data_IF_770633856589
#
_entry.id   IF_770633856589
#
_cell.length_a   1.000
_cell.length_b   1.000
_cell.length_c   1.000
_cell.angle_alpha   90.00
_cell.angle_beta   90.00
_cell.angle_gamma   90.00
#
_symmetry.space_group_name_H-M   'P 1'
#
loop_
_entity.id
_entity.type
_entity.pdbx_description
1 polymer ?
#
# COMPACT_ATOMS: atom_id res chain seq x y z
N UNK A 1 55.07 28.48 -15.16
CA UNK A 1 54.20 27.72 -14.97
C UNK A 1 54.29 26.82 -13.34
N UNK A 2 54.32 27.37 -12.48
CA UNK A 2 54.93 26.31 -11.76
C UNK A 2 54.02 24.80 -11.23
N UNK A 3 54.62 23.92 -11.44
CA UNK A 3 54.26 22.40 -11.46
C UNK A 3 53.63 22.31 -10.27
N UNK A 4 52.49 22.08 -9.86
CA UNK A 4 51.37 21.54 -8.48
C UNK A 4 52.42 20.09 -8.29
N UNK A 5 53.15 19.52 -7.12
CA UNK A 5 53.10 18.62 -6.72
C UNK A 5 52.16 17.52 -6.67
N UNK A 6 52.64 16.74 -7.54
CA UNK A 6 52.10 15.67 -7.15
C UNK A 6 52.17 14.79 -5.97
N UNK A 7 50.64 14.55 -5.30
CA UNK A 7 50.63 14.04 -3.95
C UNK A 7 51.28 12.38 -3.83
N UNK A 8 51.93 12.04 -2.46
CA UNK A 8 53.04 10.65 -2.97
C UNK A 8 51.51 9.18 -2.91
N UNK A 9 52.09 8.92 -3.12
CA UNK A 9 50.76 7.48 -3.65
C UNK A 9 50.40 6.73 -2.10
N UNK A 10 51.06 6.93 -0.90
CA UNK A 10 50.44 6.65 0.16
C UNK A 10 49.80 7.55 0.51
N UNK A 11 49.38 9.27 0.25
CA UNK A 11 48.51 10.56 0.56
C UNK A 11 47.44 10.09 -0.18
N UNK A 12 47.75 9.76 -1.98
CA UNK A 12 46.36 9.03 -2.12
C UNK A 12 45.27 8.00 -1.95
N UNK A 13 46.21 7.29 -1.44
CA UNK A 13 45.60 5.68 -0.75
C UNK A 13 44.90 6.09 0.57
N UNK A 14 45.53 6.69 1.23
CA UNK A 14 44.93 7.48 2.58
C UNK A 14 43.57 8.64 2.07
N UNK A 15 43.64 9.72 1.12
CA UNK A 15 42.20 10.09 0.64
C UNK A 15 41.65 8.74 -0.33
N UNK A 16 41.73 7.98 -1.01
CA UNK A 16 40.78 7.17 -1.47
C UNK A 16 40.29 6.16 -0.33
N UNK A 17 40.55 5.56 0.35
CA UNK A 17 40.21 4.93 1.85
C UNK A 17 38.97 5.78 2.54
N UNK A 18 39.35 7.41 2.80
CA UNK A 18 38.81 7.94 4.07
C UNK A 18 37.15 8.06 3.19
N UNK A 19 37.59 9.01 1.52
CA UNK A 19 36.73 9.06 1.03
C UNK A 19 35.47 7.79 0.67
N UNK A 20 35.74 6.14 0.64
CA UNK A 20 35.06 5.48 0.19
C UNK A 20 34.52 5.02 1.93
N UNK A 21 35.04 5.09 2.77
CA UNK A 21 34.55 4.80 4.49
C UNK A 21 33.71 6.14 4.99
N UNK A 22 33.54 7.23 3.97
CA UNK A 22 32.80 8.23 4.19
C UNK A 22 31.14 7.86 3.36
N UNK A 23 31.40 7.68 2.08
CA UNK A 23 30.69 7.24 1.18
C UNK A 23 29.94 5.44 2.24
N UNK A 24 30.55 5.07 2.34
CA UNK A 24 30.03 3.79 3.22
C UNK A 24 29.06 3.83 4.28
N UNK A 25 29.62 4.96 5.15
CA UNK A 25 28.91 5.58 6.39
C UNK A 25 27.61 5.93 5.89
N UNK A 26 27.78 7.00 4.57
CA UNK A 26 26.66 8.05 4.26
C UNK A 26 25.80 6.55 3.57
N UNK A 27 26.43 5.78 2.89
CA UNK A 27 25.17 4.36 2.51
C UNK A 27 24.47 3.36 3.46
N UNK A 28 25.14 3.53 4.19
CA UNK A 28 24.76 2.91 5.60
C UNK A 28 23.37 3.65 6.35
N UNK A 29 23.82 4.78 6.66
CA UNK A 29 23.02 5.72 7.19
C UNK A 29 22.32 5.87 6.10
N UNK A 30 21.98 6.09 5.13
CA UNK A 30 21.05 6.92 4.13
C UNK A 30 20.04 5.56 4.20
N UNK A 31 20.55 4.75 3.19
CA UNK A 31 19.79 3.25 2.65
C UNK A 31 19.49 1.98 3.80
N UNK A 32 20.32 1.57 4.50
CA UNK A 32 20.38 0.16 5.50
C UNK A 32 19.91 0.38 6.65
N UNK A 33 19.97 1.49 7.45
CA UNK A 33 19.40 2.05 8.51
C UNK A 33 17.77 2.15 8.56
N UNK A 34 17.52 3.09 7.53
CA UNK A 34 16.11 2.78 7.07
C UNK A 34 15.36 1.91 6.87
N UNK A 35 16.13 1.07 6.02
CA UNK A 35 15.42 -0.36 5.68
C UNK A 35 15.07 -0.84 6.59
N UNK A 36 16.31 -1.14 7.39
CA UNK A 36 16.31 -2.53 8.39
C UNK A 36 15.49 -1.96 9.38
N UNK A 37 14.92 -0.53 9.71
CA UNK A 37 13.73 0.05 10.52
C UNK A 37 12.41 -0.47 10.00
N UNK A 38 12.36 -0.18 8.85
CA UNK A 38 11.19 -0.15 8.20
C UNK A 38 10.66 -1.79 8.21
N UNK A 39 11.79 -2.67 7.76
CA UNK A 39 11.34 -3.89 8.15
C UNK A 39 10.96 -4.17 9.42
N UNK A 40 11.82 -3.79 10.77
CA UNK A 40 11.35 -4.37 11.80
C UNK A 40 10.39 -4.21 12.52
N UNK A 41 9.80 -2.45 12.07
CA UNK A 41 8.57 -2.09 12.47
C UNK A 41 7.28 -2.93 11.44
N UNK A 42 7.17 -3.14 10.64
CA UNK A 42 6.33 -3.74 9.55
C UNK A 42 6.36 -5.58 10.27
N UNK A 43 7.67 -6.26 10.75
CA UNK A 43 7.07 -7.43 11.31
C UNK A 43 6.92 -7.65 12.74
N UNK A 44 7.30 -6.10 13.60
CA UNK A 44 6.50 -5.73 14.88
C UNK A 44 5.13 -5.82 14.54
N UNK A 45 4.75 -5.18 13.44
CA UNK A 45 3.03 -4.79 13.70
C UNK A 45 2.56 -6.12 13.61
N UNK A 46 2.83 -6.89 12.12
CA UNK A 46 2.13 -7.98 11.84
C UNK A 46 2.28 -8.99 13.08
N UNK A 47 3.48 -9.14 13.85
CA UNK A 47 3.37 -10.03 14.91
C UNK A 47 2.25 -9.97 16.05
N UNK A 48 2.06 -8.39 16.18
CA UNK A 48 0.93 -7.76 17.23
C UNK A 48 -0.33 -8.21 16.64
N UNK A 49 -0.52 -7.94 15.39
CA UNK A 49 -2.03 -8.62 14.88
C UNK A 49 -2.15 -9.67 14.84
N UNK A 50 -1.20 -10.45 14.91
CA UNK A 50 -1.46 -12.07 15.09
C UNK A 50 -1.97 -12.71 16.11
N UNK A 51 -0.91 -12.29 17.03
CA UNK A 51 -0.73 -12.34 18.52
C UNK A 51 -2.42 -11.49 18.67
N UNK A 52 -2.81 -10.73 18.73
CA UNK A 52 -4.31 -10.15 19.14
C UNK A 52 -5.28 -10.86 18.63
N UNK A 53 -5.03 -11.40 16.93
CA UNK A 53 -6.10 -12.28 16.51
C UNK A 53 -6.87 -13.74 17.43
N UNK A 54 -5.39 -14.47 17.71
CA UNK A 54 -5.25 -15.21 18.26
C UNK A 54 -5.75 -15.94 19.45
N UNK A 55 -5.38 -14.24 20.63
CA UNK A 55 -6.10 -14.18 21.71
C UNK A 55 -7.41 -13.56 21.96
N UNK A 56 -7.89 -13.17 21.07
CA UNK A 56 -9.76 -12.96 20.79
C UNK A 56 -10.25 -14.24 20.23
N UNK A 57 -9.09 -14.81 19.51
CA UNK A 57 -9.84 -16.32 19.42
C UNK A 57 -9.81 -17.31 20.56
N UNK A 58 -9.11 -17.39 21.37
CA UNK A 58 -8.85 -18.08 22.71
C UNK A 58 -9.63 -17.66 23.10
N UNK A 59 -9.84 -16.25 23.78
CA UNK A 59 -10.94 -15.72 24.81
C UNK A 59 -12.38 -16.00 24.67
N UNK A 60 -12.77 -15.83 23.04
CA UNK A 60 -13.80 -16.15 22.47
C UNK A 60 -14.31 -17.34 22.83
N UNK A 61 -13.05 -18.63 22.69
CA UNK A 61 -13.43 -19.96 22.63
C UNK A 61 -13.84 -20.57 24.02
N UNK A 62 -13.24 -20.23 25.58
CA UNK A 62 -12.86 -20.35 26.17
C UNK A 62 -14.26 -19.85 27.11
N UNK A 63 -14.94 -21.23 28.25
CA UNK A 63 -15.98 -21.25 29.36
C UNK A 63 -15.90 -20.35 30.22
N UNK A 64 -16.70 -19.54 31.04
CA UNK A 64 -16.19 -18.45 32.39
C UNK A 64 -15.67 -19.13 33.29
N UNK A 65 -16.15 -20.04 33.63
CA UNK A 65 -15.53 -21.01 34.56
C UNK A 65 -13.76 -21.17 34.44
N UNK A 66 -12.95 -21.17 32.75
CA UNK A 66 -12.15 -21.42 33.12
C UNK A 66 -11.07 -20.31 32.79
N UNK A 67 -11.65 -18.51 32.96
CA UNK A 67 -10.93 -17.59 32.75
C UNK A 67 -9.86 -17.43 33.54
N UNK A 68 -9.37 -17.78 34.80
CA UNK A 68 -8.24 -17.42 35.37
C UNK A 68 -7.04 -17.12 35.19
N UNK A 69 -6.71 -18.18 33.91
CA UNK A 69 -5.43 -18.09 33.36
C UNK A 69 -5.01 -17.66 32.34
N UNK A 70 -6.06 -17.17 31.72
CA UNK A 70 -5.91 -16.41 30.10
C UNK A 70 -5.63 -15.37 30.16
N UNK A 71 -4.52 -14.60 29.49
CA UNK A 71 -4.40 -13.31 29.44
C UNK A 71 -5.59 -13.08 28.45
N UNK A 72 -6.31 -11.96 29.10
CA UNK A 72 -7.42 -11.17 28.44
C UNK A 72 -6.82 -9.86 27.40
N UNK A 73 -7.59 -9.78 26.05
CA UNK A 73 -7.19 -9.00 25.11
C UNK A 73 -7.47 -7.57 25.79
N UNK A 74 -6.46 -6.36 25.28
CA UNK A 74 -6.41 -5.07 26.16
C UNK A 74 -7.84 -4.80 24.80
N UNK A 75 -8.30 -3.15 25.82
CA UNK A 75 -9.07 -2.50 25.49
C UNK A 75 -9.41 -2.22 23.91
N UNK A 76 -10.41 -2.21 23.02
CA UNK A 76 -10.40 -2.16 21.24
C UNK A 76 -10.02 -0.87 21.34
N UNK A 77 -9.58 0.20 22.18
CA UNK A 77 -9.32 1.35 21.89
C UNK A 77 -7.84 2.02 21.72
N UNK A 78 -6.94 0.93 23.07
CA UNK A 78 -5.98 0.72 23.03
C UNK A 78 -5.19 0.38 22.29
N UNK A 79 -5.71 -1.04 21.49
CA UNK A 79 -5.06 -1.96 20.40
C UNK A 79 -4.01 -0.91 19.41
N UNK A 80 -3.49 -2.11 18.90
CA UNK A 80 -2.87 -1.55 17.55
C UNK A 80 -3.95 -1.88 16.36
N UNK A 81 -4.32 -1.12 15.25
CA UNK A 81 -5.65 -1.81 14.74
C UNK A 81 -4.94 -1.16 13.17
N UNK A 82 -5.48 -1.96 12.42
CA UNK A 82 -5.06 -1.60 11.27
C UNK A 82 -5.82 -0.22 10.58
N UNK A 83 -5.57 0.36 9.57
CA UNK A 83 -5.92 1.24 9.40
C UNK A 83 -7.13 1.74 8.49
N UNK A 84 -7.68 0.07 7.76
CA UNK A 84 -8.82 -0.51 6.64
C UNK A 84 -8.92 -1.58 7.66
N UNK A 85 -10.40 -1.97 8.11
CA UNK A 85 -10.64 -3.32 8.92
C UNK A 85 -11.21 -4.11 7.77
N UNK A 86 -11.14 -5.25 8.56
CA UNK A 86 -12.28 -6.41 7.44
C UNK A 86 -11.54 -7.40 6.13
N UNK A 87 -10.50 -6.98 5.90
CA UNK A 87 -9.81 -7.31 4.62
C UNK A 87 -7.90 -7.07 4.99
N UNK A 88 -7.33 -7.72 4.08
CA UNK A 88 -5.97 -8.44 3.66
C UNK A 88 -5.19 -7.32 3.68
N UNK A 89 -4.15 -6.68 4.62
CA UNK A 89 -3.05 -5.70 4.73
C UNK A 89 -2.13 -6.41 3.88
N UNK A 90 -1.41 -6.04 2.93
CA UNK A 90 -0.28 -6.23 2.16
C UNK A 90 0.49 -6.48 2.77
N UNK A 91 1.29 -7.42 2.97
CA UNK A 91 3.02 -7.14 3.39
C UNK A 91 4.19 -7.28 2.14
N UNK A 92 4.95 -6.52 2.41
CA UNK A 92 6.19 -6.28 1.57
C UNK A 92 7.14 -7.14 1.57
N UNK A 93 6.86 -8.43 1.99
CA UNK A 93 8.07 -9.40 1.77
C UNK A 93 6.99 -10.89 0.83
N UNK A 94 5.74 -10.90 0.61
CA UNK A 94 4.78 -12.12 0.71
C UNK A 94 3.69 -11.32 -0.11
N UNK A 95 3.44 -10.22 -0.53
CA UNK A 95 1.93 -9.66 -1.35
C UNK A 95 1.43 -10.21 -2.19
N UNK A 96 3.01 -10.89 -2.96
CA UNK A 96 2.66 -11.60 -4.46
C UNK A 96 2.09 -13.17 -3.77
N UNK A 97 2.71 -13.29 -3.05
CA UNK A 97 1.86 -15.08 -2.48
C UNK A 97 0.59 -14.50 -1.81
N UNK A 98 0.27 -14.01 -1.34
CA UNK A 98 -1.08 -13.34 -0.38
C UNK A 98 -2.33 -12.96 -2.18
N UNK A 99 -2.02 -12.18 -3.06
CA UNK A 99 -2.31 -12.31 -4.76
C UNK A 99 -2.16 -13.38 -5.28
N UNK A 100 -1.89 -14.02 -4.53
CA UNK A 100 -1.29 -15.60 -5.16
C UNK A 100 -1.22 -15.41 -7.08
N UNK A 101 0.27 -14.56 -7.15
CA UNK A 101 1.13 -14.20 -8.03
C UNK A 101 1.98 -15.30 -7.97
N UNK A 102 3.08 -15.27 -9.33
CA UNK A 102 4.35 -16.02 -9.36
C UNK A 102 5.24 -14.93 -9.12
N UNK A 103 6.52 -15.66 -7.99
CA UNK A 103 7.52 -14.47 -8.02
C UNK A 103 7.67 -13.69 -9.54
N UNK A 104 7.98 -14.13 -10.43
CA UNK A 104 7.90 -13.38 -11.92
C UNK A 104 6.73 -12.09 -12.29
N UNK A 105 5.96 -12.30 -10.90
CA UNK A 105 5.21 -11.03 -11.25
C UNK A 105 3.54 -11.39 -11.90
N UNK A 106 3.41 -12.85 -12.70
CA UNK A 106 2.77 -13.70 -13.50
C UNK A 106 1.68 -14.51 -12.77
N UNK A 107 0.57 -14.77 -13.12
CA UNK A 107 -0.99 -15.51 -12.35
C UNK A 107 -0.79 -16.66 -13.17
N UNK A 108 -1.25 -17.83 -11.89
CA UNK A 108 -1.80 -18.99 -12.16
C UNK A 108 -2.91 -19.15 -13.56
N UNK A 109 -4.53 -18.13 -12.93
CA UNK A 109 -4.96 -18.39 -13.86
C UNK A 109 -5.41 -17.11 -13.89
N UNK A 110 -6.36 -17.31 -15.54
CA UNK A 110 -6.89 -15.79 -15.84
C UNK A 110 -8.20 -15.21 -15.20
N UNK A 111 -8.32 -14.06 -15.15
CA UNK A 111 -9.76 -13.19 -14.94
C UNK A 111 -9.42 -13.08 -13.13
N UNK A 112 -8.67 -13.03 -12.79
CA UNK A 112 -8.39 -12.75 -10.99
C UNK A 112 -7.67 -10.83 -11.36
N UNK A 113 -8.43 -10.97 -10.35
CA UNK A 113 -8.66 -9.37 -10.25
C UNK A 113 -8.15 -9.02 -9.04
N UNK A 114 -7.96 -7.71 -8.63
CA UNK A 114 -8.27 -7.06 -6.82
C UNK A 114 -7.59 -5.81 -7.62
N UNK A 115 -8.06 -5.00 -6.44
CA UNK A 115 -8.20 -3.83 -5.90
C UNK A 115 -7.54 -3.57 -4.46
N UNK A 116 -6.19 -2.89 -4.74
CA UNK A 116 -5.48 -2.26 -3.60
C UNK A 116 -5.91 -0.93 -3.38
N UNK A 117 -6.53 -0.81 -1.88
CA UNK A 117 -5.86 0.98 -1.42
C UNK A 117 -4.43 1.35 -0.83
N UNK A 118 -3.84 1.98 -1.46
CA UNK A 118 -2.76 2.18 -0.96
C UNK A 118 -3.31 3.54 0.33
N UNK A 119 -2.80 3.31 1.14
CA UNK A 119 -2.97 4.41 2.72
C UNK A 119 -2.10 4.41 3.31
N UNK A 120 -2.05 5.40 4.01
CA UNK A 120 -1.19 6.32 4.98
C UNK A 120 -1.63 7.67 6.17
N UNK A 121 -1.19 7.64 6.58
CA UNK A 121 -1.37 8.84 7.83
C UNK A 121 -0.33 10.01 7.40
N UNK A 122 -1.85 11.35 7.81
CA UNK A 122 -0.71 12.45 7.53
C UNK A 122 0.34 12.66 8.22
N UNK A 123 1.50 13.34 7.41
CA UNK A 123 2.41 13.91 7.97
C UNK A 123 2.72 14.56 9.01
N UNK A 124 3.22 13.99 10.38
CA UNK A 124 3.50 14.79 11.77
C UNK A 124 4.18 15.97 11.26
N UNK A 125 3.42 17.43 11.66
CA UNK A 125 4.02 18.63 11.40
C UNK A 125 5.56 18.42 12.32
N UNK A 126 6.52 18.45 11.39
CA UNK A 126 7.89 18.87 12.18
C UNK A 126 7.78 19.77 12.84
N UNK A 127 7.43 20.35 13.96
CA UNK A 127 8.01 21.60 14.66
C UNK A 127 9.40 21.20 15.16
N UNK A 128 10.09 22.08 14.76
CA UNK A 128 11.81 22.32 15.37
C UNK A 128 11.51 22.80 16.75
N UNK A 129 12.49 21.99 17.65
CA UNK A 129 13.27 21.19 17.31
C UNK A 129 13.48 19.88 17.77
N UNK A 130 12.22 19.22 18.29
CA UNK A 130 12.04 18.16 19.45
C UNK A 130 11.88 16.73 18.64
N UNK A 131 11.67 16.45 17.31
CA UNK A 131 11.36 15.68 16.32
C UNK A 131 12.45 14.28 15.56
N UNK A 132 13.51 15.09 15.79
CA UNK A 132 14.87 14.01 15.62
C UNK A 132 14.96 12.84 16.11
N UNK A 133 14.63 12.74 17.59
CA UNK A 133 14.63 11.58 18.45
C UNK A 133 13.36 10.23 18.12
N UNK A 134 12.40 10.85 17.52
CA UNK A 134 11.47 9.95 16.55
C UNK A 134 11.99 9.25 15.67
N UNK A 135 12.62 9.82 14.57
CA UNK A 135 13.62 9.60 13.77
C UNK A 135 14.68 8.29 14.10
N UNK A 136 14.59 7.79 15.48
CA UNK A 136 16.03 7.06 16.20
C UNK A 136 15.16 6.04 16.57
N UNK A 137 13.93 5.91 16.90
CA UNK A 137 13.76 4.51 17.62
C UNK A 137 12.95 3.57 16.07
N UNK A 138 13.52 2.13 16.78
CA UNK A 138 13.06 0.92 15.63
C UNK A 138 11.88 0.86 15.92
N UNK A 139 11.27 1.38 16.38
CA UNK A 139 9.97 0.37 16.69
C UNK A 139 8.93 1.20 16.92
N UNK A 140 8.72 2.71 16.68
CA UNK A 140 8.24 3.81 16.37
C UNK A 140 7.54 3.94 14.98
N UNK A 141 6.10 3.98 14.46
CA UNK A 141 5.49 4.34 13.47
C UNK A 141 6.30 5.79 12.64
N UNK A 142 6.61 5.37 11.14
CA UNK A 142 6.96 6.99 10.30
C UNK A 142 6.31 7.42 10.67
N UNK A 143 6.53 9.24 10.77
CA UNK A 143 5.68 9.88 10.89
C UNK A 143 5.08 10.90 9.96
N UNK A 144 3.89 9.83 9.55
CA UNK A 144 2.79 9.45 8.53
C UNK A 144 3.86 9.64 6.72
N UNK A 145 2.86 8.87 6.28
CA UNK A 145 3.41 8.44 5.19
C UNK A 145 2.54 9.82 3.65
N UNK A 146 1.09 10.05 4.20
CA UNK A 146 0.47 10.75 3.19
C UNK A 146 1.31 12.44 2.65
N UNK A 147 1.28 12.10 1.24
CA UNK A 147 1.54 13.56 0.41
C UNK A 147 0.59 14.75 0.83
N UNK A 148 -0.69 14.29 0.24
CA UNK A 148 -1.24 15.39 0.96
C UNK A 148 -1.66 15.85 1.82
N UNK A 149 -2.73 16.93 2.05
CA UNK A 149 -3.34 17.53 3.20
C UNK A 149 -3.64 16.66 4.17
N UNK A 150 -3.49 16.96 5.33
CA UNK A 150 -4.41 15.90 6.51
C UNK A 150 -5.91 15.17 6.02
N UNK A 151 -6.66 16.49 5.66
CA UNK A 151 -7.98 16.16 6.28
C UNK A 151 -8.39 15.08 3.67
N UNK A 152 -7.63 15.34 3.16
CA UNK A 152 -7.83 14.44 1.80
C UNK A 152 -7.30 13.29 2.13
N UNK A 153 -6.05 13.02 2.96
CA UNK A 153 -5.99 11.74 3.34
C UNK A 153 -7.07 10.73 4.58
N UNK A 154 -7.23 11.84 5.33
CA UNK A 154 -8.51 11.18 6.29
C UNK A 154 -9.52 11.05 5.55
N UNK A 155 -9.78 11.82 4.44
CA UNK A 155 -11.23 11.85 4.01
C UNK A 155 -11.67 10.00 2.93
N UNK A 156 -10.20 10.08 2.48
CA UNK A 156 -9.96 8.50 1.44
C UNK A 156 -10.10 7.26 2.00
N UNK A 157 -8.75 7.65 3.22
CA UNK A 157 -8.90 6.41 3.79
C UNK A 157 -10.03 5.82 4.51
N UNK A 158 -11.04 6.89 5.39
CA UNK A 158 -12.30 6.81 5.52
C UNK A 158 -13.47 6.16 4.95
N UNK A 159 -13.22 7.01 3.94
CA UNK A 159 -14.14 6.44 2.35
C UNK A 159 -13.74 5.27 2.00
N UNK A 160 -12.52 4.62 1.76
CA UNK A 160 -12.06 2.76 1.70
C UNK A 160 -12.65 2.00 2.62
N UNK A 161 -12.69 2.36 3.90
CA UNK A 161 -12.97 1.84 5.05
C UNK A 161 -14.29 1.44 5.21
N UNK A 162 -15.11 2.77 4.93
CA UNK A 162 -16.93 2.79 4.23
C UNK A 162 -17.06 1.60 3.25
N UNK A 163 -16.53 1.73 2.11
CA UNK A 163 -16.96 1.04 0.96
C UNK A 163 -16.88 -0.27 1.56
N UNK A 164 -15.73 -1.03 2.59
CA UNK A 164 -15.40 -2.20 2.71
C UNK A 164 -16.29 -2.79 3.56
N UNK A 165 -16.98 -1.87 4.73
CA UNK A 165 -17.87 -2.31 5.76
C UNK A 165 -19.33 -2.09 5.14
N UNK A 166 -19.63 -1.93 3.98
CA UNK A 166 -20.36 -1.75 3.01
C UNK A 166 -20.95 -2.63 2.50
N UNK A 167 -19.16 -3.47 1.69
CA UNK A 167 -19.45 -4.11 0.87
C UNK A 167 -19.69 -6.07 2.08
N UNK A 168 -19.18 -6.39 2.90
CA UNK A 168 -19.57 -7.19 4.01
C UNK A 168 -20.90 -6.77 4.33
N UNK A 169 -21.30 -5.74 4.72
CA UNK A 169 -22.74 -5.81 4.88
C UNK A 169 -23.89 -6.07 3.96
N UNK A 170 -23.74 -5.58 2.92
CA UNK A 170 -24.37 -5.31 1.76
C UNK A 170 -24.26 -5.93 0.15
N UNK A 171 -23.67 -7.18 0.54
CA UNK A 171 -22.51 -7.83 -0.17
C UNK A 171 -23.72 -8.15 -1.99
N UNK A 172 -24.48 -7.56 -2.26
CA UNK A 172 -25.26 -7.98 -3.05
C UNK A 172 -25.06 -6.58 -3.96
N UNK A 173 -24.69 -5.75 -3.52
CA UNK A 173 -24.03 -4.36 -4.15
C UNK A 173 -22.96 -4.39 -5.34
N UNK A 174 -22.51 -5.44 -4.93
CA UNK A 174 -20.65 -5.40 -5.78
C UNK A 174 -21.26 -5.95 -7.50
N UNK A 175 -20.50 -5.22 -8.34
CA UNK A 175 -21.01 -5.49 -9.98
C UNK A 175 -19.40 -6.22 -10.36
N UNK A 176 -18.04 -6.13 -9.89
CA UNK A 176 -17.11 -6.69 -10.38
C UNK A 176 -16.42 -7.72 -9.23
N UNK A 177 -16.43 -8.46 -9.93
CA UNK A 177 -15.61 -10.10 -9.13
C UNK A 177 -14.23 -9.72 -8.65
N UNK A 178 -13.49 -8.46 -8.60
CA UNK A 178 -12.29 -8.13 -7.96
C UNK A 178 -12.19 -7.95 -6.17
N UNK A 179 -11.15 -8.80 -5.40
CA UNK A 179 -10.91 -9.21 -4.28
C UNK A 179 -10.86 -7.76 -4.28
N UNK A 180 -10.59 -7.48 -2.77
CA UNK A 180 -9.68 -6.37 -1.90
C UNK A 180 -8.95 -6.36 -1.10
N UNK A 181 -8.34 -5.83 -1.20
CA UNK A 181 -7.03 -5.61 -0.53
C UNK A 181 -6.72 -3.89 -0.16
N UNK A 182 -5.55 -4.02 0.98
CA UNK A 182 -4.99 -2.77 1.20
C UNK A 182 -3.74 -2.43 1.63
N UNK A 183 -2.74 -1.40 1.65
CA UNK A 183 -1.58 -1.05 2.07
C UNK A 183 -1.24 0.17 2.83
N UNK A 184 -1.10 -0.12 3.91
CA UNK A 184 -0.24 1.11 4.67
C UNK A 184 0.78 1.64 4.84
N UNK A 185 1.12 2.54 4.13
CA UNK A 185 2.50 2.72 3.96
C UNK A 185 3.31 3.44 5.17
N UNK A 186 2.45 3.66 5.86
CA UNK A 186 3.50 3.73 7.75
C UNK A 186 3.72 2.64 8.47
N UNK A 187 3.07 1.27 7.61
CA UNK A 187 3.48 0.39 8.27
C UNK A 187 4.61 -0.48 7.10
N UNK A 188 4.22 -0.88 5.81
CA UNK A 188 5.01 -1.26 4.66
C UNK A 188 5.57 -0.53 3.88
N UNK A 189 6.25 0.19 4.37
CA UNK A 189 6.86 1.36 3.39
C UNK A 189 7.83 0.63 2.21
N UNK A 190 8.85 -0.22 2.51
CA UNK A 190 9.65 -0.98 1.45
C UNK A 190 8.41 -1.22 0.39
N UNK A 191 7.26 -1.78 0.65
CA UNK A 191 6.01 -1.78 -0.62
C UNK A 191 5.73 -0.85 -1.73
N UNK A 192 5.30 0.02 -0.36
CA UNK A 192 5.26 1.33 -1.33
C UNK A 192 6.45 1.87 -2.27
N UNK A 193 8.07 1.56 -1.93
CA UNK A 193 8.80 2.29 -2.30
C UNK A 193 9.12 1.40 -3.85
N UNK A 194 8.86 -0.06 -3.38
CA UNK A 194 9.26 -1.16 -4.41
C UNK A 194 8.61 -0.92 -5.70
N UNK A 195 6.86 -0.40 -5.32
CA UNK A 195 5.79 0.01 -6.38
C UNK A 195 5.67 1.28 -7.02
N UNK A 196 6.92 2.13 -6.34
CA UNK A 196 6.77 3.69 -6.50
C UNK A 196 5.46 4.28 -6.59
N UNK A 197 4.42 3.79 -5.23
CA UNK A 197 3.11 4.51 -5.31
C UNK A 197 3.19 5.31 -4.03
N UNK A 198 2.60 6.68 -3.56
CA UNK A 198 2.12 7.60 -2.79
C UNK A 198 0.66 6.55 -2.35
N UNK A 199 0.69 7.16 -0.86
CA UNK A 199 -0.80 6.83 -0.45
C UNK A 199 -1.84 8.09 -1.06
N UNK A 200 -3.02 7.37 -0.99
CA UNK A 200 -4.10 7.65 -1.32
C UNK A 200 -4.12 7.94 -3.26
N UNK A 201 -4.09 6.22 -3.09
CA UNK A 201 -3.94 5.58 -4.42
C UNK A 201 -5.12 4.44 -4.81
N UNK A 202 -5.31 4.35 -5.65
CA UNK A 202 -5.58 2.66 -5.80
C UNK A 202 -4.95 2.04 -7.34
N UNK A 203 -4.74 1.26 -6.90
CA UNK A 203 -3.75 0.06 -7.89
C UNK A 203 -4.86 -1.39 -8.10
N UNK A 204 -4.98 -1.30 -9.39
CA UNK A 204 -5.95 -2.36 -10.03
C UNK A 204 -5.14 -3.95 -10.70
N UNK A 205 -5.13 -4.66 -10.36
CA UNK A 205 -4.51 -6.28 -10.76
C UNK A 205 -5.51 -6.68 -11.50
N UNK A 206 -4.55 -6.78 -12.62
CA UNK A 206 -5.73 -7.93 -13.35
C UNK A 206 -5.00 -9.19 -13.89
N UNK A 207 -5.26 -10.06 -14.27
CA UNK A 207 -4.60 -11.36 -14.60
C UNK A 207 -5.45 -11.84 -16.41
N UNK A 208 -4.28 -11.35 -17.03
CA UNK A 208 -5.36 -11.19 -18.84
C UNK A 208 -4.66 -12.36 -18.99
N UNK A 209 -5.61 -13.20 -19.98
CA UNK A 209 -5.34 -14.60 -20.96
C UNK A 209 -4.40 -13.70 -22.30
N UNK A 210 -3.63 -14.62 -23.61
CA UNK A 210 -3.99 -16.04 -22.69
C UNK A 210 -2.75 -16.08 -22.08
N UNK A 211 -2.80 -17.40 -20.94
CA UNK A 211 -1.71 -18.15 -20.49
C UNK A 211 -0.68 -18.82 -21.08
N UNK A 212 0.79 -18.66 -20.54
CA UNK A 212 1.46 -19.82 -21.08
C UNK A 212 1.91 -20.70 -20.37
N UNK A 213 2.64 -22.06 -20.81
CA UNK A 213 2.61 -22.46 -19.82
C UNK A 213 4.00 -23.07 -19.54
N UNK A 214 4.80 -22.64 -19.01
CA UNK A 214 6.26 -22.36 -18.70
C UNK A 214 6.73 -23.86 -17.54
N UNK A 215 7.74 -24.20 -18.19
CA UNK A 215 8.29 -25.41 -18.25
C UNK A 215 9.16 -25.69 -17.00
N UNK A 216 8.94 -25.54 -15.69
CA UNK A 216 10.04 -25.37 -14.81
C UNK A 216 10.16 -27.13 -14.47
N UNK A 217 10.72 -26.96 -12.81
CA UNK A 217 10.22 -28.47 -12.30
C UNK A 217 8.52 -29.10 -12.09
N UNK A 218 8.23 -28.27 -11.86
CA UNK A 218 6.37 -28.62 -12.60
C UNK A 218 5.85 -27.86 -13.82
N UNK A 219 4.91 -28.14 -14.22
CA UNK A 219 4.53 -27.61 -15.57
C UNK A 219 3.19 -26.51 -14.68
N UNK A 220 3.87 -25.18 -15.15
CA UNK A 220 2.82 -24.50 -14.49
C UNK A 220 2.73 -23.16 -15.58
N UNK A 221 1.71 -22.39 -15.31
CA UNK A 221 0.37 -22.10 -15.91
C UNK A 221 1.13 -20.35 -15.43
N UNK A 222 1.15 -19.67 -16.77
CA UNK A 222 2.08 -18.40 -16.38
C UNK A 222 1.07 -17.20 -17.14
N UNK A 223 0.14 -16.75 -16.71
CA UNK A 223 -0.62 -15.20 -16.89
C UNK A 223 -0.18 -14.08 -16.79
N UNK A 224 -0.10 -13.59 -17.87
CA UNK A 224 -0.02 -11.50 -17.74
C UNK A 224 -0.67 -11.22 -17.16
N UNK A 225 -0.53 -10.44 -16.60
CA UNK A 225 -0.80 -8.97 -15.15
C UNK A 225 -0.93 -7.96 -15.29
N UNK A 226 -1.51 -6.94 -15.40
CA UNK A 226 -1.46 -5.94 -15.86
C UNK A 226 -2.12 -5.01 -14.48
N UNK A 227 -0.92 -4.10 -14.24
CA UNK A 227 -1.30 -3.38 -13.00
C UNK A 227 -1.30 -1.93 -13.69
N UNK A 228 -2.55 -1.38 -12.74
CA UNK A 228 -2.88 -0.14 -13.28
C UNK A 228 -2.95 0.67 -11.79
N UNK A 229 -2.41 2.16 -11.68
CA UNK A 229 -2.48 2.77 -10.66
C UNK A 229 -2.97 4.18 -10.89
N UNK A 230 -3.91 4.65 -10.21
CA UNK A 230 -4.73 5.40 -10.37
C UNK A 230 -4.35 6.40 -9.31
N UNK A 231 -3.90 7.39 -8.72
CA UNK A 231 -3.89 8.71 -7.54
C UNK A 231 -5.27 9.54 -7.27
N UNK A 232 -5.81 9.78 -6.17
CA UNK A 232 -6.80 10.31 -5.62
C UNK A 232 -6.09 11.50 -5.15
N UNK A 233 -7.25 12.56 -4.82
CA UNK A 233 -8.64 12.47 -5.58
C UNK A 233 -8.66 12.39 -7.19
N UNK A 234 -9.37 12.17 -7.88
CA UNK A 234 -9.52 12.56 -8.85
C UNK A 234 -9.50 13.78 -9.93
N UNK A 235 -9.15 14.28 -10.66
CA UNK A 235 -9.13 15.56 -10.90
C UNK A 235 -10.33 15.57 -12.34
N UNK A 236 -10.63 14.84 -12.74
CA UNK A 236 -12.58 14.06 -13.48
C UNK A 236 -12.57 12.72 -13.33
N UNK A 237 -13.95 12.88 -13.16
CA UNK A 237 -14.69 11.59 -13.01
C UNK A 237 -15.64 11.18 -14.09
N UNK A 238 -15.61 10.01 -14.89
CA UNK A 238 -16.01 9.38 -15.87
C UNK A 238 -17.56 9.92 -15.63
N UNK A 239 -18.24 9.42 -14.34
CA UNK A 239 -19.64 9.94 -14.61
C UNK A 239 -19.67 11.03 -13.30
N UNK A 240 -20.57 11.53 -13.26
CA UNK A 240 -20.98 13.03 -12.72
C UNK A 240 -21.98 12.80 -11.93
N UNK A 241 -22.23 12.94 -11.00
CA UNK A 241 -23.64 12.88 -10.00
C UNK A 241 -24.19 13.84 -10.57
N UNK A 242 -25.43 14.51 -10.75
CA UNK A 242 -26.23 15.44 -10.94
C UNK A 242 -27.64 15.48 -9.47
N UNK A 243 -26.77 16.31 -8.81
CA UNK A 243 -27.64 16.22 -7.54
C UNK A 243 -28.53 17.63 -8.03
N UNK A 244 -30.11 17.93 -7.15
CA UNK A 244 -30.87 18.55 -7.57
C UNK A 244 -31.33 19.56 -6.47
N UNK A 245 -30.72 20.74 -7.01
CA UNK A 245 -30.56 21.88 -6.10
C UNK A 245 -31.91 22.67 -5.73
N UNK A 246 -33.02 22.18 -4.84
CA UNK A 246 -33.78 22.95 -4.64
C UNK A 246 -34.96 21.99 -4.94
N UNK A 247 -35.02 20.80 -4.96
CA UNK A 247 -35.31 19.57 -3.94
C UNK A 247 -35.89 18.99 -5.83
N UNK A 248 -36.97 18.28 -6.23
CA UNK A 248 -37.86 17.37 -6.83
C UNK A 248 -37.86 18.33 -8.30
N UNK A 249 -38.25 19.83 -7.89
CA UNK A 249 -38.08 20.50 -8.76
C UNK A 249 -37.07 21.53 -9.05
N UNK A 250 -35.57 20.95 -8.63
CA UNK A 250 -34.47 21.52 -8.74
C UNK A 250 -34.10 21.95 -9.57
N UNK A 251 -32.77 22.70 -10.06
CA UNK A 251 -31.85 22.17 -11.38
C UNK A 251 -30.47 21.53 -10.56
N UNK A 252 -30.60 20.46 -12.07
CA UNK A 252 -29.75 19.88 -11.39
C UNK A 252 -28.13 20.77 -11.37
N UNK A 253 -27.74 20.23 -10.77
CA UNK A 253 -25.99 20.65 -10.37
C UNK A 253 -25.26 19.70 -10.27
N UNK A 254 -24.01 19.69 -10.87
CA UNK A 254 -22.97 18.12 -11.11
C UNK A 254 -22.10 18.88 -9.63
N UNK A 255 -22.00 17.82 -8.80
CA UNK A 255 -22.04 17.45 -7.62
C UNK A 255 -20.72 16.58 -7.78
N UNK A 256 -19.31 17.56 -7.11
CA UNK A 256 -17.79 16.64 -7.07
C UNK A 256 -17.97 15.64 -6.00
N UNK A 257 -17.98 13.99 -6.73
CA UNK A 257 -18.26 12.91 -5.75
C UNK A 257 -17.20 13.15 -4.32
N UNK A 258 -17.70 12.66 -3.49
CA UNK A 258 -17.26 12.17 -1.80
C UNK A 258 -16.32 11.26 -2.27
N UNK A 259 -15.21 11.59 -1.23
CA UNK A 259 -14.14 10.31 -1.47
C UNK A 259 -14.58 8.72 -1.78
N UNK A 260 -15.48 8.74 -0.26
CA UNK A 260 -16.21 7.40 -0.56
C UNK A 260 -16.70 6.74 -2.06
N UNK A 261 -17.50 8.21 -2.51
CA UNK A 261 -17.93 7.94 -3.66
C UNK A 261 -17.20 7.55 -5.24
N UNK A 262 -16.02 8.60 -5.03
CA UNK A 262 -14.47 8.07 -6.03
C UNK A 262 -14.34 6.84 -6.02
N UNK A 263 -13.96 6.25 -4.82
CA UNK A 263 -13.20 5.07 -4.43
C UNK A 263 -14.36 3.87 -5.27
N UNK A 264 -15.56 4.37 -4.91
CA UNK A 264 -16.76 3.37 -5.06
C UNK A 264 -16.38 3.37 -6.44
N UNK A 265 -16.53 4.31 -6.98
CA UNK A 265 -16.78 4.07 -8.92
C UNK A 265 -15.37 3.26 -9.13
N UNK A 266 -14.54 3.68 -8.88
CA UNK A 266 -13.61 3.48 -9.24
C UNK A 266 -13.47 1.40 -8.95
N UNK A 267 -13.58 1.11 -8.21
CA UNK A 267 -13.38 -0.61 -7.53
C UNK A 267 -15.12 -1.06 -8.30
N UNK A 268 -16.27 -0.31 -8.20
CA UNK A 268 -17.37 -1.37 -8.57
C UNK A 268 -17.72 -1.34 -10.30
N UNK A 269 -17.10 -0.95 -10.69
CA UNK A 269 -16.68 -0.76 -12.59
C UNK A 269 -15.76 -1.09 -13.34
N UNK A 270 -15.12 -2.30 -13.50
CA UNK A 270 -14.13 -3.00 -14.30
C UNK A 270 -13.54 -2.00 -15.74
N UNK A 271 -14.38 -1.48 -16.53
CA UNK A 271 -13.56 -0.35 -17.36
C UNK A 271 -13.27 1.29 -16.93
N UNK A 272 -13.60 1.33 -15.20
CA UNK A 272 -13.02 2.43 -15.15
C UNK A 272 -11.69 3.19 -15.10
N UNK A 273 -10.29 2.12 -15.21
CA UNK A 273 -9.38 2.36 -15.41
C UNK A 273 -8.82 2.57 -16.95
N UNK A 274 -9.40 2.08 -18.23
CA UNK A 274 -9.82 2.74 -19.16
C UNK A 274 -10.15 4.19 -19.67
N UNK A 275 -11.42 4.12 -19.06
CA UNK A 275 -12.05 5.05 -19.47
C UNK A 275 -11.29 6.59 -18.47
N UNK A 276 -10.42 6.35 -17.18
CA UNK A 276 -9.98 7.09 -16.37
C UNK A 276 -8.29 7.71 -17.21
N UNK A 277 -7.50 6.85 -18.20
CA UNK A 277 -6.85 7.40 -18.87
C UNK A 277 -7.44 8.04 -20.01
N UNK A 278 -8.44 7.42 -20.90
CA UNK A 278 -9.30 8.19 -21.86
C UNK A 278 -9.14 10.03 -21.99
N UNK A 279 -9.55 9.89 -20.40
CA UNK A 279 -9.86 11.60 -19.74
C UNK A 279 -8.72 12.10 -19.32
N UNK A 280 -7.49 11.36 -19.44
CA UNK A 280 -6.01 12.55 -19.48
C UNK A 280 -5.96 12.35 -17.71
N UNK A 281 -6.22 11.58 -17.11
CA UNK A 281 -5.95 11.36 -15.21
C UNK A 281 -4.73 10.13 -15.60
N UNK A 282 -3.61 10.52 -14.68
CA UNK A 282 -2.90 9.57 -14.76
C UNK A 282 -2.62 8.00 -14.50
N UNK A 283 -2.57 7.15 -15.38
CA UNK A 283 -2.97 5.91 -14.95
C UNK A 283 -1.99 5.31 -15.07
N UNK A 284 -0.74 4.51 -14.55
CA UNK A 284 0.69 4.03 -14.66
C UNK A 284 0.25 2.63 -15.25
N UNK A 285 0.50 1.90 -16.10
CA UNK A 285 0.43 0.55 -16.67
C UNK A 285 1.47 0.15 -16.81
N UNK A 286 1.76 -1.12 -15.82
CA UNK A 286 2.81 -1.98 -16.05
C UNK A 286 2.55 -3.53 -16.63
N UNK A 287 3.38 -3.92 -17.47
CA UNK A 287 2.61 -5.61 -17.82
C UNK A 287 3.42 -6.37 -17.51
N UNK A 288 3.88 -7.31 -16.63
CA UNK A 288 4.45 -8.74 -16.11
C UNK A 288 4.24 -9.66 -17.06
N UNK A 289 4.76 -10.00 -18.35
CA UNK A 289 4.61 -10.57 -19.18
C UNK A 289 5.87 -11.76 -18.70
N UNK A 290 5.73 -13.24 -18.69
CA UNK A 290 6.57 -14.10 -18.58
C UNK A 290 7.51 -13.76 -19.85
N UNK A 291 8.82 -13.59 -19.25
CA UNK A 291 9.87 -13.47 -20.50
C UNK A 291 10.45 -14.66 -20.46
N UNK A 292 10.48 -15.37 -21.76
CA UNK A 292 11.38 -16.51 -21.81
C UNK A 292 12.51 -16.47 -21.74
N UNK A 293 13.02 -17.05 -20.78
CA UNK A 293 14.50 -17.26 -20.32
C UNK A 293 14.97 -18.05 -21.96
N UNK A 294 16.31 -17.73 -22.55
CA UNK A 294 16.14 -18.46 -23.45
C UNK A 294 17.54 -19.39 -23.55
#
# INVERSE_FOLDING_TARGET
MPSLPFPSPKKLCIYTLSFLSFLLTLAITLFIIPWYRAHSYEVSYFTEILRLEDLDSEYASVDIREMLDIEQPPAYNTRRTPLIQDIPQLRSWDWQEMMRLHPDGTAPYTGQEFWIYVGGTPKKSLSFPFNWWDNLSLFSRPAGSCVDEDYICAAFNRGFDRLVERYHTHGKERTSGASLAFVDCDVSPLFCDEWAVDPVMLAHIESVGPCRKVKGEVMRAACTVKYRSVSLPLKTMPFSRKEMVGGKKGVPVEVFPSAEEQVRQLVMWDGVPAALQAMGNEVFEVVADAIPRK
#
